data_IF_393488517458
#
_entry.id   IF_393488517458
#
_cell.length_a   1.000
_cell.length_b   1.000
_cell.length_c   1.000
_cell.angle_alpha   90.00
_cell.angle_beta   90.00
_cell.angle_gamma   90.00
#
_symmetry.space_group_name_H-M   'P 1'
#
loop_
_entity.id
_entity.type
_entity.pdbx_description
1 polymer ?
#
# COMPACT_ATOMS: atom_id res chain seq x y z
N UNK A 1 -7.09 24.92 0.32
CA UNK A 1 -6.43 23.86 1.57
C UNK A 1 -5.13 23.19 0.92
N UNK A 2 -4.16 22.67 1.78
CA UNK A 2 -2.72 22.37 1.03
C UNK A 2 -2.76 21.17 -0.24
N UNK A 3 -2.45 20.66 -0.74
CA UNK A 3 -2.32 19.60 -1.05
C UNK A 3 -1.47 18.64 -0.83
N UNK A 4 -2.06 17.26 -0.24
CA UNK A 4 -1.15 16.15 0.46
C UNK A 4 -0.14 15.52 -0.73
N UNK A 5 -0.54 15.64 -1.91
CA UNK A 5 0.04 15.05 -3.01
C UNK A 5 1.77 14.48 -3.21
N UNK A 6 1.90 13.01 -3.33
CA UNK A 6 3.34 12.83 -3.28
C UNK A 6 4.10 13.96 -4.17
N UNK A 7 5.05 14.95 -3.96
CA UNK A 7 5.83 16.20 -4.74
C UNK A 7 7.00 15.43 -5.36
N UNK A 8 7.92 14.17 -5.05
CA UNK A 8 8.71 13.85 -5.19
C UNK A 8 8.62 12.80 -6.48
N UNK A 9 9.97 12.48 -7.05
CA UNK A 9 9.56 11.52 -8.43
C UNK A 9 8.93 10.52 -7.62
N UNK A 10 8.59 9.36 -8.24
CA UNK A 10 7.93 7.98 -8.00
C UNK A 10 8.69 7.10 -8.69
N UNK A 11 9.87 6.69 -7.51
CA UNK A 11 10.54 5.16 -8.44
C UNK A 11 10.06 4.00 -8.35
N UNK A 12 9.39 3.71 -9.02
CA UNK A 12 8.50 2.09 -8.81
C UNK A 12 9.22 1.02 -8.88
N UNK A 13 9.66 -0.03 -7.48
CA UNK A 13 10.52 -1.06 -7.16
C UNK A 13 9.32 -2.44 -8.06
N UNK A 14 10.15 -3.44 -8.58
CA UNK A 14 8.82 -4.61 -8.80
C UNK A 14 8.58 -5.44 -7.78
N UNK A 15 7.64 -5.62 -7.48
CA UNK A 15 6.60 -6.39 -6.25
C UNK A 15 7.38 -7.30 -6.02
N UNK A 16 8.56 -8.28 -6.27
CA UNK A 16 8.90 -9.27 -5.75
C UNK A 16 10.00 -8.33 -4.87
N UNK A 17 10.42 -7.35 -5.35
CA UNK A 17 11.92 -6.83 -4.11
C UNK A 17 11.34 -6.31 -2.82
N UNK A 18 10.20 -6.05 -3.01
CA UNK A 18 8.98 -5.57 -2.02
C UNK A 18 8.99 -6.02 -0.83
N UNK A 19 8.59 -7.40 -1.62
CA UNK A 19 8.35 -8.73 -0.63
C UNK A 19 9.30 -9.25 -0.05
N UNK A 20 10.75 -9.17 -0.71
CA UNK A 20 12.01 -9.86 -0.46
C UNK A 20 12.45 -8.86 0.84
N UNK A 21 12.31 -7.58 0.56
CA UNK A 21 12.89 -6.42 1.65
C UNK A 21 11.95 -6.63 3.08
N UNK A 22 10.31 -6.65 2.85
CA UNK A 22 9.81 -6.51 3.77
C UNK A 22 10.24 -8.00 4.51
N UNK A 23 10.14 -9.01 3.95
CA UNK A 23 10.03 -10.54 4.52
C UNK A 23 11.43 -10.63 5.20
N UNK A 24 12.36 -9.80 4.78
CA UNK A 24 14.02 -9.32 5.50
C UNK A 24 13.78 -8.84 6.87
N UNK A 25 12.87 -7.21 6.47
CA UNK A 25 12.83 -7.13 8.22
C UNK A 25 12.04 -7.12 8.86
N UNK A 26 10.46 -7.97 8.50
CA UNK A 26 10.20 -9.34 9.53
C UNK A 26 10.89 -10.69 10.12
N UNK A 27 11.62 -10.76 9.73
CA UNK A 27 12.90 -11.43 10.80
C UNK A 27 13.46 -10.83 11.47
N UNK A 28 13.66 -9.97 11.37
CA UNK A 28 14.28 -9.22 12.67
C UNK A 28 13.17 -8.31 13.48
N UNK A 29 12.08 -8.10 13.24
CA UNK A 29 10.80 -7.03 13.36
C UNK A 29 9.67 -7.87 12.73
N UNK A 30 9.43 -8.90 13.81
CA UNK A 30 8.16 -9.41 13.27
C UNK A 30 6.45 -8.16 13.37
N UNK A 31 6.62 -7.49 13.66
CA UNK A 31 5.63 -6.19 13.27
C UNK A 31 5.26 -5.94 11.83
N UNK A 32 6.67 -6.43 10.72
CA UNK A 32 6.06 -6.04 9.81
C UNK A 32 5.50 -7.06 8.74
N UNK A 33 5.03 -8.26 9.79
CA UNK A 33 4.11 -8.82 9.05
C UNK A 33 3.05 -8.75 8.48
N UNK A 34 2.27 -7.54 8.77
CA UNK A 34 1.38 -6.96 7.74
C UNK A 34 2.47 -6.43 6.54
N UNK A 35 2.85 -6.21 6.76
CA UNK A 35 3.42 -5.10 4.82
C UNK A 35 3.73 -6.66 4.23
N UNK A 36 4.23 -7.54 4.53
CA UNK A 36 4.67 -8.46 3.70
C UNK A 36 2.91 -8.95 3.37
N UNK A 37 2.23 -9.27 4.25
CA UNK A 37 1.31 -9.72 3.42
C UNK A 37 0.45 -9.11 2.69
N UNK A 38 0.31 -7.48 2.84
CA UNK A 38 -0.08 -6.74 1.77
C UNK A 38 0.94 -6.78 0.52
N UNK A 39 2.29 -7.02 0.64
CA UNK A 39 2.72 -7.10 -0.61
C UNK A 39 2.71 -8.38 -1.68
N UNK A 40 2.52 -9.64 -0.80
CA UNK A 40 2.03 -10.74 -1.23
C UNK A 40 1.04 -10.31 -2.28
N UNK A 41 -0.56 -9.96 -1.15
CA UNK A 41 -1.53 -10.16 -1.66
C UNK A 41 -1.69 -9.36 -3.17
N UNK A 42 -0.58 -8.26 -3.38
CA UNK A 42 -0.53 -7.68 -5.06
C UNK A 42 -0.52 -8.71 -5.98
N UNK A 43 1.03 -9.48 -5.29
CA UNK A 43 1.53 -10.23 -6.24
C UNK A 43 0.84 -11.41 -6.59
N UNK A 44 -0.33 -11.55 -5.74
CA UNK A 44 -1.09 -13.05 -6.41
C UNK A 44 -2.31 -11.79 -6.74
N UNK A 45 -2.39 -10.74 -6.46
CA UNK A 45 -3.81 -10.04 -7.68
C UNK A 45 -3.57 -10.07 -9.32
N UNK A 46 -4.58 -10.53 -9.55
CA UNK A 46 -4.64 -9.94 -11.20
C UNK A 46 -4.65 -8.40 -12.06
N UNK A 47 -4.66 -7.80 -10.72
CA UNK A 47 -4.48 -6.33 -11.05
C UNK A 47 -3.07 -6.05 -10.74
N UNK A 48 -2.08 -6.63 -10.27
CA UNK A 48 -0.87 -5.76 -9.70
C UNK A 48 -0.32 -5.62 -11.05
N UNK A 49 -0.53 -5.33 -12.21
CA UNK A 49 0.29 -4.74 -13.53
C UNK A 49 -0.63 -3.28 -13.27
N UNK A 50 -1.43 -3.09 -12.35
CA UNK A 50 -2.21 -1.86 -12.76
C UNK A 50 -1.32 -0.80 -11.30
N UNK A 51 -0.88 -1.27 -10.60
CA UNK A 51 0.03 -0.67 -9.11
C UNK A 51 1.13 -0.82 -9.24
N UNK A 52 1.49 0.53 -8.94
CA UNK A 52 3.25 0.52 -8.77
C UNK A 52 3.52 0.88 -7.29
N UNK A 53 4.67 0.73 -7.31
CA UNK A 53 4.79 1.35 -5.09
C UNK A 53 6.62 1.21 -4.84
N UNK A 54 6.91 2.08 -4.17
CA UNK A 54 7.96 2.50 -3.80
C UNK A 54 8.53 2.39 -2.20
N UNK A 55 9.46 2.27 -1.65
CA UNK A 55 8.95 2.73 -0.42
C UNK A 55 9.80 4.18 0.12
N UNK A 56 9.35 4.43 1.18
CA UNK A 56 9.99 5.90 1.84
C UNK A 56 10.12 5.31 3.08
N UNK A 57 11.65 5.45 3.47
CA UNK A 57 11.95 4.90 4.97
C UNK A 57 11.53 3.82 4.72
N UNK A 58 10.53 3.31 5.69
CA UNK A 58 9.89 1.58 5.35
C UNK A 58 8.39 1.93 5.18
N UNK A 59 7.85 3.20 5.08
CA UNK A 59 7.12 3.08 4.37
C UNK A 59 6.76 2.57 2.86
N UNK A 60 5.40 2.38 2.88
CA UNK A 60 4.85 1.93 1.35
C UNK A 60 3.96 2.92 0.88
N UNK A 61 4.89 3.16 -0.63
CA UNK A 61 3.77 4.37 -1.12
C UNK A 61 3.39 3.57 -2.21
N UNK A 62 1.73 4.05 -2.64
CA UNK A 62 1.28 3.09 -3.67
C UNK A 62 0.52 3.78 -4.78
N UNK A 63 0.89 3.99 -5.99
CA UNK A 63 -0.16 4.84 -6.96
C UNK A 63 -0.29 3.75 -7.97
N UNK A 64 -1.35 4.49 -8.89
CA UNK A 64 -2.20 3.15 -10.16
C UNK A 64 -1.52 3.76 -11.51
N UNK A 65 -1.19 2.68 -12.55
CA UNK A 65 -0.16 2.96 -13.42
C UNK A 65 -1.42 3.27 -14.57
N UNK A 66 -1.01 4.24 -15.88
CA UNK A 66 0.29 4.36 -15.80
C UNK A 66 1.10 5.96 -14.69
N UNK A 67 2.27 5.86 -14.09
CA UNK A 67 2.50 6.59 -13.08
C UNK A 67 2.22 7.94 -13.54
N UNK A 68 1.84 8.76 -12.99
CA UNK A 68 1.49 10.32 -13.10
C UNK A 68 3.36 11.05 -12.65
N UNK A 69 2.90 12.19 -13.42
CA UNK A 69 4.12 13.17 -12.99
C UNK A 69 4.02 13.84 -11.51
N UNK A 70 5.05 13.48 -10.68
CA UNK A 70 4.64 14.65 -9.65
C UNK A 70 4.50 16.13 -9.74
N UNK A 71 3.33 16.94 -8.90
CA UNK A 71 2.71 15.98 -7.30
C UNK A 71 1.71 14.36 -8.19
N UNK A 72 1.86 13.65 -7.59
CA UNK A 72 1.03 12.99 -7.96
C UNK A 72 -0.22 11.82 -6.12
N UNK A 73 -1.20 11.40 -6.50
CA UNK A 73 -1.93 10.99 -5.33
C UNK A 73 -1.42 9.39 -4.95
N UNK A 74 -1.59 9.13 -3.92
CA UNK A 74 -0.22 7.85 -3.30
C UNK A 74 -1.17 7.40 -2.00
N UNK A 75 -0.84 6.20 -2.09
CA UNK A 75 -1.52 5.64 -0.55
C UNK A 75 -0.26 5.28 0.09
N UNK A 76 -0.16 5.35 1.19
CA UNK A 76 0.75 5.23 1.93
C UNK A 76 0.38 4.23 3.24
N UNK A 77 0.99 3.35 3.56
CA UNK A 77 0.67 2.47 4.71
C UNK A 77 1.99 2.42 5.25
N UNK A 78 1.61 2.91 6.87
CA UNK A 78 2.72 2.84 7.83
C UNK A 78 3.39 1.97 8.09
N UNK A 79 4.80 2.09 8.24
CA UNK A 79 5.87 0.50 8.99
C UNK A 79 5.51 0.93 10.40
N UNK A 80 5.79 -0.25 11.01
CA UNK A 80 5.68 -0.32 12.46
C UNK A 80 6.68 0.58 13.35
N UNK A 81 7.51 0.59 12.22
CA UNK A 81 9.23 1.35 13.23
C UNK A 81 9.36 1.92 11.71
N UNK A 82 10.29 3.56 12.08
CA UNK A 82 10.58 4.01 10.90
C UNK A 82 9.84 4.74 9.78
N UNK A 83 8.54 5.12 10.71
CA UNK A 83 7.55 5.44 9.79
C UNK A 83 7.81 6.96 9.66
N UNK A 84 7.37 7.98 8.78
CA UNK A 84 7.21 9.34 9.01
C UNK A 84 6.12 9.53 9.94
N UNK A 85 4.64 8.87 9.66
CA UNK A 85 3.48 8.92 9.96
C UNK A 85 2.85 7.87 10.79
N UNK A 86 3.33 7.45 11.95
CA UNK A 86 3.38 6.03 12.95
C UNK A 86 1.98 6.31 12.88
N UNK A 87 1.46 5.23 13.46
CA UNK A 87 -0.07 4.59 14.33
C UNK A 87 0.36 5.37 15.62
N UNK A 88 -1.38 5.77 15.86
CA UNK A 88 -1.34 6.62 17.24
C UNK A 88 -1.95 5.37 17.96
N UNK A 89 -2.51 4.77 17.89
CA UNK A 89 -3.46 3.74 18.38
C UNK A 89 -3.55 2.39 18.16
N UNK A 90 -3.30 2.16 16.53
CA UNK A 90 -3.52 0.87 15.80
C UNK A 90 -2.61 0.36 15.47
N UNK A 91 -2.20 -0.54 14.45
CA UNK A 91 -0.75 -1.06 14.29
C UNK A 91 -0.43 -0.80 12.72
N UNK A 92 -1.51 -0.52 12.70
CA UNK A 92 -1.15 0.04 10.96
C UNK A 92 -2.14 1.29 10.42
N UNK A 93 -1.75 2.34 9.77
CA UNK A 93 -2.24 3.60 9.11
C UNK A 93 -2.19 3.54 7.75
N UNK A 94 -2.72 3.30 7.14
CA UNK A 94 -3.11 3.78 5.73
C UNK A 94 -3.30 4.88 5.15
N UNK A 95 -3.14 5.94 4.55
CA UNK A 95 -3.85 7.19 4.37
C UNK A 95 -3.54 7.47 2.84
N UNK A 96 -4.92 8.14 2.08
CA UNK A 96 -4.74 8.79 0.55
C UNK A 96 -3.91 10.30 0.76
N UNK A 97 -2.71 10.12 -0.05
CA UNK A 97 -2.21 11.64 0.07
C UNK A 97 -2.64 12.00 -1.47
N UNK A 98 -3.79 13.00 -1.60
CA UNK A 98 -4.49 13.68 -2.46
C UNK A 98 -4.27 14.93 -2.55
N UNK A 99 -4.58 15.72 -4.13
CA UNK A 99 -4.14 16.55 -4.27
C UNK A 99 -5.58 17.85 -3.38
N UNK A 100 -6.42 17.18 -3.35
CA UNK A 100 -7.45 17.92 -2.72
C UNK A 100 -6.89 18.30 -0.96
N UNK A 101 -5.85 17.44 -0.47
CA UNK A 101 -5.44 17.92 1.18
C UNK A 101 -6.68 17.00 1.98
N UNK A 102 -7.31 16.55 1.49
CA UNK A 102 -8.26 15.43 2.36
C UNK A 102 -6.74 14.63 3.10
N UNK A 103 -7.83 14.97 4.51
CA UNK A 103 -7.24 14.00 5.75
C UNK A 103 -7.51 12.91 5.56
N UNK A 104 -7.68 11.59 4.29
CA UNK A 104 -7.89 10.05 4.65
C UNK A 104 -7.72 9.37 4.90
N UNK A 105 -7.16 9.02 6.15
CA UNK A 105 -6.62 8.46 7.56
C UNK A 105 -7.10 7.62 7.84
N UNK A 106 -6.66 6.59 8.13
CA UNK A 106 -7.35 4.62 8.59
C UNK A 106 -6.67 4.42 9.24
N UNK A 107 -6.81 3.65 11.24
CA UNK A 107 -6.19 3.35 11.56
C UNK A 107 -6.78 1.85 11.97
N UNK A 108 -5.63 0.80 11.51
CA UNK A 108 -6.50 -0.56 12.11
C UNK A 108 -5.52 -1.61 12.55
N UNK A 109 -5.93 -2.56 13.52
CA UNK A 109 -4.85 -3.49 13.85
C UNK A 109 -4.29 -4.16 12.66
N UNK A 110 -3.46 -4.97 12.59
CA UNK A 110 -2.23 -6.08 11.73
C UNK A 110 -3.60 -7.11 10.86
N UNK A 111 -3.94 -7.19 11.83
CA UNK A 111 -5.54 -8.41 11.30
C UNK A 111 -5.81 -7.73 10.19
N UNK A 112 -5.97 -6.38 10.21
CA UNK A 112 -7.18 -5.65 9.10
C UNK A 112 -6.64 -5.09 7.81
N UNK A 113 -5.37 -4.95 8.15
CA UNK A 113 -4.24 -4.56 7.07
C UNK A 113 -5.00 -4.60 5.61
N UNK A 114 -4.54 -5.98 4.97
CA UNK A 114 -5.05 -6.29 4.08
C UNK A 114 -6.30 -5.68 3.26
N UNK A 115 -7.35 -6.46 4.09
CA UNK A 115 -8.68 -5.79 3.19
C UNK A 115 -8.65 -4.65 3.31
N UNK A 116 -8.36 -3.54 4.32
CA UNK A 116 -8.23 -2.54 4.43
C UNK A 116 -7.02 -1.67 3.14
N UNK A 117 -6.32 -2.35 2.85
CA UNK A 117 -5.52 -1.57 1.72
C UNK A 117 -6.25 -1.77 0.87
N UNK A 118 -6.57 -2.91 0.01
CA UNK A 118 -7.57 -3.18 -1.15
C UNK A 118 -9.15 -2.09 -1.00
N UNK A 119 -9.24 -1.47 0.26
CA UNK A 119 -10.46 -0.68 -0.07
C UNK A 119 -10.15 0.30 -0.21
N UNK A 120 -9.02 0.58 0.04
CA UNK A 120 -8.68 1.95 -0.47
C UNK A 120 -7.85 2.23 -1.53
N UNK A 121 -7.63 0.80 -2.19
CA UNK A 121 -7.07 1.01 -3.89
C UNK A 121 -8.65 0.71 -4.77
N UNK A 122 -9.24 0.24 -3.91
CA UNK A 122 -11.07 0.54 -4.85
C UNK A 122 -11.41 1.42 -4.68
N UNK A 123 -11.42 2.57 -3.71
CA UNK A 123 -12.05 3.55 -3.31
C UNK A 123 -11.39 4.94 -4.48
N UNK A 124 -10.13 4.50 -4.18
CA UNK A 124 -9.38 5.88 -4.61
C UNK A 124 -8.88 5.52 -6.20
N UNK A 125 -8.43 4.22 -6.57
CA UNK A 125 -8.12 3.88 -7.93
C UNK A 125 -8.72 3.57 -8.59
N UNK A 126 -9.83 2.81 -8.14
CA UNK A 126 -10.69 1.97 -8.67
C UNK A 126 -10.43 0.62 -9.42
N UNK A 127 -9.41 0.30 -9.00
CA UNK A 127 -8.51 -1.26 -9.15
C UNK A 127 -9.36 -1.94 -7.95
N UNK A 128 -9.79 -3.32 -8.66
CA UNK A 128 -9.98 -3.91 -7.99
C UNK A 128 -9.39 -5.68 -7.48
N UNK A 129 -8.79 -5.59 -6.74
CA UNK A 129 -7.79 -6.41 -6.15
C UNK A 129 -8.15 -8.20 -6.45
N UNK A 130 -8.64 -8.85 -7.77
CA UNK A 130 -8.98 -10.32 -7.53
C UNK A 130 -7.35 -11.20 -7.26
N UNK A 131 -8.02 -11.95 -6.80
CA UNK A 131 -6.62 -13.04 -6.61
C UNK A 131 -7.14 -14.05 -8.02
N UNK A 132 -5.97 -14.27 -8.61
CA UNK A 132 -5.47 -15.08 -9.80
C UNK A 132 -6.11 -16.28 -9.61
N UNK A 133 -6.16 -17.06 -8.57
CA UNK A 133 -6.70 -18.17 -8.20
C UNK A 133 -8.29 -17.84 -7.79
N UNK A 134 -8.75 -16.92 -7.42
CA UNK A 134 -10.07 -16.80 -7.74
C UNK A 134 -10.89 -17.34 -8.28
N UNK A 135 -10.20 -17.01 -9.94
CA UNK A 135 -10.83 -17.56 -10.83
C UNK A 135 -11.74 -18.81 -10.84
N UNK A 136 -11.10 -19.28 -10.17
CA UNK A 136 -11.27 -20.66 -10.09
C UNK A 136 -12.69 -20.91 -9.41
N UNK A 137 -12.83 -19.67 -8.37
CA UNK A 137 -14.46 -20.55 -8.15
C UNK A 137 -14.79 -20.20 -8.11
N UNK A 138 -14.85 -20.14 -7.84
CA UNK A 138 -15.92 -20.10 -8.04
C UNK A 138 -16.63 -19.89 -8.46
N UNK A 139 -16.72 -20.21 -8.42
CA UNK A 139 -17.44 -19.77 -8.74
C UNK A 139 -18.19 -20.35 -9.46
N UNK A 140 -18.73 -20.52 -9.20
CA UNK A 140 -19.88 -21.15 -9.05
C UNK A 140 -20.37 -20.77 -9.51
#
# INVERSE_FOLDING_TARGET
>A
VKSLAWRHQFKSQPWSELRERYEDLASGEPAFGYMVEIVKSVEASLSRELLAAMTSMHDLLVTDRPIADPPLEVLRVSAPVGSLNPADNGDVVIEHLSHSGRNDRVERSAAEAVPLFWRFVVEKFGIEGQQAENGSGDEP
#
